data_IF_422521627270
#
_entry.id   IF_422521627270
#
_cell.length_a   1.000
_cell.length_b   1.000
_cell.length_c   1.000
_cell.angle_alpha   90.00
_cell.angle_beta   90.00
_cell.angle_gamma   90.00
#
_symmetry.space_group_name_H-M   'P 1'
#
loop_
_entity.id
_entity.type
_entity.pdbx_description
1 polymer ?
#
# COMPACT_ATOMS: atom_id res chain seq x y z
N UNK A 1 -21.38 21.81 22.35
CA UNK A 1 -20.75 20.97 23.35
C UNK A 1 -20.82 19.99 23.77
N UNK A 2 -21.60 19.05 24.25
CA UNK A 2 -22.47 18.00 24.35
C UNK A 2 -22.05 16.85 23.42
N UNK A 3 -22.66 17.28 21.91
CA UNK A 3 -22.20 16.41 20.59
C UNK A 3 -21.12 16.28 20.35
N UNK A 4 -20.17 17.10 20.55
CA UNK A 4 -18.93 17.18 20.13
C UNK A 4 -17.91 16.34 20.83
N UNK A 5 -18.44 16.16 22.43
CA UNK A 5 -17.91 15.15 23.29
C UNK A 5 -18.16 13.35 23.52
N UNK A 6 -18.95 13.92 22.93
CA UNK A 6 -19.86 12.32 22.58
C UNK A 6 -18.87 12.02 20.91
N UNK A 7 -18.93 12.45 20.04
CA UNK A 7 -17.93 12.49 19.07
C UNK A 7 -16.55 12.02 18.92
N UNK A 8 -15.84 12.81 20.39
CA UNK A 8 -14.44 12.54 20.56
C UNK A 8 -14.33 11.51 21.22
N UNK A 9 -15.54 10.97 22.46
CA UNK A 9 -15.54 9.93 23.03
C UNK A 9 -15.42 8.71 22.23
N UNK A 10 -16.65 8.62 21.56
CA UNK A 10 -16.96 7.46 20.17
C UNK A 10 -15.68 6.98 19.18
N UNK A 11 -14.61 7.77 18.93
CA UNK A 11 -13.38 8.30 18.06
C UNK A 11 -12.10 7.50 19.53
N UNK A 12 -12.03 8.04 20.33
CA UNK A 12 -11.53 7.35 21.50
C UNK A 12 -11.67 5.97 21.38
N UNK A 13 -13.06 5.32 21.50
CA UNK A 13 -13.48 3.84 22.03
C UNK A 13 -13.41 3.17 21.29
N UNK A 14 -13.91 3.50 19.78
CA UNK A 14 -13.76 2.61 18.61
C UNK A 14 -11.74 2.37 17.86
N UNK A 15 -11.08 3.20 18.60
CA UNK A 15 -9.67 3.47 18.56
C UNK A 15 -9.58 2.40 19.35
N UNK A 16 -9.58 1.92 20.74
CA UNK A 16 -9.51 1.40 21.36
C UNK A 16 -10.06 -0.90 21.28
N UNK A 17 -11.51 -0.62 20.42
CA UNK A 17 -11.72 -1.41 19.88
C UNK A 17 -10.86 -2.34 18.66
N UNK A 18 -10.16 -1.48 17.55
CA UNK A 18 -9.03 -1.61 16.58
C UNK A 18 -8.10 -2.38 17.10
N UNK A 19 -7.88 -1.91 18.72
CA UNK A 19 -6.53 -2.87 19.25
C UNK A 19 -6.64 -4.42 19.38
N UNK A 20 -7.88 -5.23 19.89
CA UNK A 20 -8.54 -6.33 20.16
C UNK A 20 -8.26 -6.89 18.84
N UNK A 21 -8.54 -6.46 17.81
CA UNK A 21 -8.19 -6.82 16.29
C UNK A 21 -6.76 -6.57 15.54
N UNK A 22 -6.37 -7.54 15.45
CA UNK A 22 -4.57 -7.48 15.18
C UNK A 22 -4.52 -7.15 13.23
N UNK A 23 -5.15 -5.76 13.16
CA UNK A 23 -4.69 -4.60 11.95
C UNK A 23 -4.14 -3.36 12.51
N UNK A 24 -3.14 -3.41 12.73
CA UNK A 24 -2.78 -1.73 12.73
C UNK A 24 -3.43 -0.77 11.56
N UNK A 25 -3.69 0.40 12.73
CA UNK A 25 -4.74 1.13 12.24
C UNK A 25 -4.21 2.97 12.47
N UNK A 26 -5.13 3.84 11.15
CA UNK A 26 -4.74 5.31 11.63
C UNK A 26 -4.99 5.97 12.47
N UNK A 27 -4.85 5.53 13.87
CA UNK A 27 -4.51 6.56 15.48
C UNK A 27 -3.48 5.89 16.25
N UNK A 28 -2.67 6.86 16.63
CA UNK A 28 -2.07 6.21 17.41
C UNK A 28 -2.35 7.22 18.55
N UNK A 29 -3.59 7.03 19.15
CA UNK A 29 -3.76 7.84 20.37
C UNK A 29 -2.89 6.75 21.52
N UNK A 30 -2.20 7.31 22.58
CA UNK A 30 -1.25 6.60 23.44
C UNK A 30 -2.49 6.84 24.77
N UNK A 31 -2.78 5.55 25.18
CA UNK A 31 -3.55 5.04 26.59
C UNK A 31 -4.12 6.17 27.62
N UNK A 32 -2.73 6.64 27.64
CA UNK A 32 -2.57 7.79 28.80
C UNK A 32 -2.97 8.91 28.75
N UNK A 33 -3.39 9.32 27.48
CA UNK A 33 -3.74 10.36 27.52
C UNK A 33 -5.45 10.12 26.77
N UNK A 34 -5.94 8.83 26.78
CA UNK A 34 -7.74 8.88 27.17
C UNK A 34 -7.78 8.88 28.34
N UNK A 35 -6.95 8.49 29.30
CA UNK A 35 -7.12 8.01 30.94
C UNK A 35 -7.34 9.61 31.61
N UNK A 36 -6.26 10.12 30.93
CA UNK A 36 -5.83 11.40 31.54
C UNK A 36 -7.36 12.63 31.04
N UNK A 37 -8.10 12.51 30.03
CA UNK A 37 -8.99 12.95 29.39
C UNK A 37 -10.06 12.71 30.40
N UNK A 38 -10.36 11.16 30.73
CA UNK A 38 -11.88 10.71 31.46
C UNK A 38 -11.60 10.77 32.83
N UNK A 39 -10.58 11.07 33.46
CA UNK A 39 -10.20 12.16 34.58
C UNK A 39 -10.32 13.12 34.84
N UNK A 40 -9.62 14.36 33.31
CA UNK A 40 -10.17 15.52 33.79
C UNK A 40 -12.25 15.91 33.78
N UNK A 41 -12.48 15.03 32.69
CA UNK A 41 -13.94 15.39 33.27
C UNK A 41 -14.74 14.45 33.48
N UNK A 42 -14.45 13.61 34.61
CA UNK A 42 -14.99 12.70 35.43
C UNK A 42 -15.77 11.82 34.73
N UNK A 43 -15.35 11.14 33.93
CA UNK A 43 -15.87 9.58 33.02
C UNK A 43 -15.19 8.37 33.95
N UNK A 44 -16.19 7.86 34.18
CA UNK A 44 -15.82 6.23 34.73
C UNK A 44 -15.97 5.30 33.35
N UNK A 45 -14.91 4.96 32.90
CA UNK A 45 -14.84 4.18 31.65
C UNK A 45 -14.60 2.89 32.18
N UNK A 46 -15.30 2.21 31.66
CA UNK A 46 -15.38 0.53 32.15
C UNK A 46 -15.13 -0.18 30.62
N UNK A 47 -13.72 0.14 29.92
CA UNK A 47 -12.85 0.14 28.81
C UNK A 47 -13.38 -1.97 28.38
N UNK A 48 -13.40 -2.58 28.93
CA UNK A 48 -13.94 -4.30 28.90
C UNK A 48 -15.59 -4.08 28.56
N UNK A 49 -16.70 -3.77 29.51
CA UNK A 49 -18.09 -3.62 28.92
C UNK A 49 -18.01 -2.97 27.34
N UNK A 50 -17.59 -2.29 27.48
CA UNK A 50 -17.77 -0.75 26.16
C UNK A 50 -17.12 -1.77 24.71
N UNK A 51 -16.04 -2.32 24.44
CA UNK A 51 -15.84 -3.53 23.61
C UNK A 51 -16.76 -4.06 23.21
N UNK A 52 -17.32 -4.51 23.90
CA UNK A 52 -18.90 -5.71 23.95
C UNK A 52 -20.44 -5.09 23.09
N UNK A 53 -20.16 -3.72 23.09
CA UNK A 53 -21.31 -3.18 22.93
C UNK A 53 -20.88 -1.85 22.17
N UNK A 54 -20.30 -2.39 21.22
CA UNK A 54 -20.55 -2.11 19.40
C UNK A 54 -21.89 -1.87 18.90
N UNK A 55 -22.68 -0.92 19.40
CA UNK A 55 -23.76 -1.08 18.41
C UNK A 55 -24.00 -0.64 16.80
N UNK A 56 -24.42 -1.23 15.96
CA UNK A 56 -24.42 -1.25 14.44
C UNK A 56 -24.28 0.87 14.14
N UNK A 57 -24.85 1.40 15.26
CA UNK A 57 -24.93 2.83 14.70
C UNK A 57 -23.57 3.49 14.93
N UNK A 58 -22.17 3.13 15.60
CA UNK A 58 -20.89 3.54 15.83
C UNK A 58 -20.51 2.91 14.61
N UNK A 59 -20.55 1.87 14.28
CA UNK A 59 -19.92 1.16 12.89
C UNK A 59 -20.47 2.37 11.85
N UNK A 60 -21.69 2.36 11.44
CA UNK A 60 -22.22 3.58 10.61
C UNK A 60 -21.43 4.44 10.88
N UNK A 61 -21.75 5.28 12.12
CA UNK A 61 -20.62 6.54 12.20
C UNK A 61 -19.84 6.53 11.24
N UNK A 62 -18.89 6.01 12.00
CA UNK A 62 -17.36 5.40 11.65
C UNK A 62 -17.48 5.56 9.88
N UNK A 63 -18.05 4.34 9.13
CA UNK A 63 -18.00 4.47 7.46
C UNK A 63 -18.86 5.76 7.04
N UNK A 64 -19.67 6.61 8.06
CA UNK A 64 -20.04 7.77 7.34
C UNK A 64 -18.72 8.96 7.97
N UNK A 65 -17.92 8.62 8.68
CA UNK A 65 -16.86 9.64 8.62
C UNK A 65 -15.95 9.95 7.22
N UNK A 66 -15.78 8.78 7.03
CA UNK A 66 -14.89 8.74 5.50
C UNK A 66 -15.81 9.04 4.26
N UNK A 67 -16.39 9.58 4.62
CA UNK A 67 -18.33 9.86 3.17
C UNK A 67 -17.87 11.25 3.71
N UNK A 68 -18.30 11.87 4.85
CA UNK A 68 -18.10 12.98 5.57
C UNK A 68 -17.32 14.31 5.37
N UNK A 69 -15.86 13.51 5.40
CA UNK A 69 -14.92 14.26 5.43
C UNK A 69 -13.59 13.49 4.63
N UNK A 70 -13.83 13.48 3.40
CA UNK A 70 -12.79 12.40 2.87
C UNK A 70 -11.75 13.33 2.94
N UNK A 71 -11.46 14.33 2.53
CA UNK A 71 -9.66 14.98 2.87
C UNK A 71 -9.28 14.83 3.76
N UNK A 72 -10.07 14.84 5.02
CA UNK A 72 -9.37 14.44 6.75
C UNK A 72 -9.35 13.24 6.40
N UNK A 73 -10.03 12.67 6.19
CA UNK A 73 -9.25 10.63 5.99
C UNK A 73 -8.13 10.67 5.27
N UNK A 74 -7.68 11.28 4.05
CA UNK A 74 -6.73 11.04 3.27
C UNK A 74 -5.64 12.00 4.07
N UNK A 75 -5.89 12.43 4.98
CA UNK A 75 -4.44 13.29 5.55
C UNK A 75 -4.50 12.25 7.09
N UNK A 76 -5.13 11.59 7.28
CA UNK A 76 -5.12 10.72 8.31
C UNK A 76 -4.00 10.09 8.27
N UNK A 77 -3.18 10.02 9.40
CA UNK A 77 -1.84 9.52 9.91
C UNK A 77 -1.87 7.75 10.12
N UNK A 78 -1.58 6.84 8.62
CA UNK A 78 -1.53 5.84 9.04
C UNK A 78 0.36 5.37 10.08
N UNK A 79 0.11 5.51 11.42
CA UNK A 79 0.75 5.03 12.13
C UNK A 79 1.61 3.71 11.99
N UNK A 80 2.26 3.13 11.91
CA UNK A 80 2.81 1.73 11.87
C UNK A 80 4.04 1.50 12.88
N UNK A 81 3.92 0.80 14.07
CA UNK A 81 4.71 0.57 15.44
C UNK A 81 6.42 0.32 14.65
N UNK A 82 7.09 1.07 15.05
CA UNK A 82 8.39 0.66 14.36
C UNK A 82 8.70 -0.76 14.27
N UNK A 83 9.32 -1.65 13.33
CA UNK A 83 9.26 -3.31 13.69
C UNK A 83 10.50 -3.83 13.87
N UNK A 84 11.24 -2.67 14.57
CA UNK A 84 12.43 -2.80 15.10
C UNK A 84 13.50 -1.73 16.14
N UNK A 85 13.11 -1.55 17.65
CA UNK A 85 14.09 -0.41 18.27
C UNK A 85 15.27 -0.89 18.25
N UNK A 86 15.75 -1.61 17.36
CA UNK A 86 17.48 -2.27 17.20
C UNK A 86 17.85 -1.98 15.59
N UNK A 87 19.02 -1.54 15.04
CA UNK A 87 19.42 -1.22 13.70
C UNK A 87 19.13 -2.76 13.40
N UNK A 88 18.52 -3.15 12.61
CA UNK A 88 18.56 -4.20 11.18
C UNK A 88 20.21 -3.90 10.80
N UNK A 89 20.64 -5.23 10.96
CA UNK A 89 22.22 -5.33 10.31
C UNK A 89 21.97 -5.38 8.86
N UNK A 90 22.28 -4.26 8.05
CA UNK A 90 22.07 -3.96 6.53
C UNK A 90 23.03 -5.05 6.46
N UNK A 91 22.81 -6.06 5.03
CA UNK A 91 23.47 -6.51 4.24
C UNK A 91 24.40 -5.92 3.75
N UNK A 92 26.05 -5.48 3.90
CA UNK A 92 27.12 -5.08 3.36
C UNK A 92 27.02 -5.01 1.33
N UNK A 93 26.53 -5.91 0.56
CA UNK A 93 26.44 -5.85 -0.69
C UNK A 93 25.51 -6.30 -1.16
N UNK A 94 25.41 -5.21 -1.68
CA UNK A 94 23.97 -4.85 -2.94
C UNK A 94 24.65 -4.79 -4.43
N UNK A 95 23.35 -5.87 -5.19
CA UNK A 95 24.02 -6.21 -6.09
C UNK A 95 24.14 -4.36 -7.22
N UNK A 96 23.53 -3.61 -6.98
CA UNK A 96 22.93 -2.70 -7.23
C UNK A 96 22.78 -1.16 -6.10
N UNK A 97 22.78 -0.30 -6.44
CA UNK A 97 23.02 0.58 -5.59
C UNK A 97 22.38 2.14 -6.25
N UNK A 98 21.50 2.52 -6.43
CA UNK A 98 20.99 3.70 -7.95
C UNK A 98 20.41 5.34 -6.97
N UNK A 99 21.39 6.16 -6.83
CA UNK A 99 21.11 7.30 -6.64
C UNK A 99 20.76 8.67 -8.06
N UNK A 100 19.86 9.50 -7.34
CA UNK A 100 19.77 10.38 -8.94
C UNK A 100 19.81 11.79 -7.91
N UNK A 101 20.83 12.48 -8.56
CA UNK A 101 21.20 14.14 -8.40
C UNK A 101 19.93 14.56 -8.08
N UNK A 102 18.55 14.73 -9.11
CA UNK A 102 17.40 15.42 -8.88
C UNK A 102 16.61 14.85 -7.89
N UNK A 103 16.85 13.50 -7.36
CA UNK A 103 16.20 13.36 -6.20
C UNK A 103 17.08 12.64 -4.85
N UNK A 104 17.17 14.13 -4.27
CA UNK A 104 17.59 13.97 -3.21
C UNK A 104 17.19 13.08 -1.89
N UNK A 105 18.06 12.91 -1.18
CA UNK A 105 17.70 11.62 0.13
C UNK A 105 17.12 10.27 -0.49
N UNK A 106 16.56 10.01 -1.86
CA UNK A 106 16.25 8.49 -1.61
C UNK A 106 17.68 7.99 -2.61
N UNK A 107 17.41 6.36 -2.13
CA UNK A 107 18.24 5.57 -2.77
C UNK A 107 18.07 4.17 -3.22
N UNK A 108 18.07 3.62 -4.27
CA UNK A 108 17.77 1.80 -4.23
C UNK A 108 18.61 0.97 -4.47
N UNK A 109 18.08 0.37 -3.78
CA UNK A 109 18.99 -0.76 -3.19
C UNK A 109 18.52 -1.87 -3.78
N UNK A 110 19.45 -2.98 -4.89
CA UNK A 110 18.55 -3.89 -5.30
C UNK A 110 19.37 -5.17 -5.31
N UNK A 111 18.96 -6.17 -5.38
CA UNK A 111 19.95 -7.88 -5.42
C UNK A 111 19.28 -8.21 -6.04
N UNK A 112 19.44 -9.25 -7.40
CA UNK A 112 19.30 -10.02 -8.21
C UNK A 112 18.92 -11.62 -8.11
N UNK A 113 18.10 -12.24 -7.68
CA UNK A 113 18.37 -13.68 -6.97
C UNK A 113 18.96 -13.87 -8.26
N UNK A 114 20.04 -14.59 -7.37
CA UNK A 114 21.12 -15.53 -8.65
C UNK A 114 20.61 -17.05 -8.64
N UNK A 115 19.70 -17.71 -8.33
CA UNK A 115 19.18 -19.10 -8.67
C UNK A 115 17.92 -18.80 -7.78
N UNK A 116 17.33 -18.74 -8.99
CA UNK A 116 15.61 -18.48 -7.90
C UNK A 116 15.26 -19.94 -8.07
N UNK A 117 15.92 -20.81 -8.45
CA UNK A 117 15.31 -22.54 -7.86
C UNK A 117 15.41 -22.76 -6.54
N UNK A 118 16.24 -21.94 -6.15
CA UNK A 118 16.70 -22.15 -4.20
C UNK A 118 14.86 -21.67 -3.90
N UNK A 119 14.36 -20.88 -4.01
CA UNK A 119 13.14 -20.27 -3.23
C UNK A 119 12.09 -21.33 -3.72
N UNK A 120 12.59 -21.65 -5.21
CA UNK A 120 11.05 -22.20 -5.99
C UNK A 120 9.81 -21.53 -6.37
N UNK A 121 9.72 -20.14 -6.40
CA UNK A 121 8.60 -19.59 -6.43
C UNK A 121 8.42 -19.24 -7.62
N UNK A 122 9.39 -18.85 -8.80
CA UNK A 122 9.08 -19.24 -10.35
C UNK A 122 10.48 -19.47 -10.72
N UNK A 123 10.81 -20.48 -10.79
CA UNK A 123 12.34 -20.95 -10.77
C UNK A 123 12.81 -21.02 -12.25
N UNK A 124 11.95 -19.92 -13.09
CA UNK A 124 13.15 -20.21 -14.59
C UNK A 124 12.63 -18.11 -14.94
N UNK A 125 12.45 -17.30 -13.91
CA UNK A 125 11.91 -16.09 -14.67
C UNK A 125 12.94 -15.37 -13.61
N UNK A 126 13.37 -14.48 -13.88
CA UNK A 126 14.07 -13.20 -13.39
C UNK A 126 13.74 -13.10 -12.46
N UNK A 127 13.99 -12.57 -11.40
CA UNK A 127 13.91 -11.98 -9.74
C UNK A 127 14.38 -10.85 -9.18
N UNK A 128 13.96 -10.07 -8.95
CA UNK A 128 14.85 -8.70 -8.64
C UNK A 128 14.24 -8.39 -6.97
N UNK A 129 14.86 -8.13 -5.85
CA UNK A 129 14.59 -7.77 -4.43
C UNK A 129 15.71 -6.60 -4.09
N UNK A 130 14.28 -5.72 -3.55
CA UNK A 130 15.73 -4.72 -2.73
C UNK A 130 14.40 -3.65 -1.83
N UNK A 131 14.98 -2.46 -1.95
CA UNK A 131 14.67 -1.43 -1.07
C UNK A 131 14.76 -0.45 -1.39
N UNK A 132 13.46 0.65 -1.64
CA UNK A 132 13.79 1.70 -1.53
C UNK A 132 13.83 2.64 -0.29
N UNK A 133 15.41 3.42 -0.07
CA UNK A 133 15.46 3.85 1.64
C UNK A 133 15.55 5.48 1.02
N UNK A 134 14.68 6.28 2.04
CA UNK A 134 14.54 7.51 2.13
C UNK A 134 15.50 8.15 3.24
N UNK A 135 16.64 8.41 3.43
CA UNK A 135 17.90 8.30 3.58
C UNK A 135 17.71 9.55 5.14
N UNK A 136 17.18 10.40 5.28
CA UNK A 136 16.43 11.83 6.34
C UNK A 136 15.84 11.01 6.95
N UNK A 137 14.31 10.56 6.59
CA UNK A 137 13.21 9.65 7.20
C UNK A 137 13.54 8.38 7.93
N UNK A 138 14.34 7.78 7.49
CA UNK A 138 14.98 6.59 8.18
C UNK A 138 13.97 5.27 7.52
N UNK A 139 13.71 5.68 6.18
CA UNK A 139 12.10 4.79 5.46
C UNK A 139 13.12 3.80 4.90
N UNK A 140 12.31 2.06 4.41
CA UNK A 140 13.01 1.67 4.10
C UNK A 140 11.73 0.76 3.38
N UNK A 141 11.62 0.88 2.00
CA UNK A 141 10.79 0.21 1.18
C UNK A 141 11.03 -1.00 0.57
N UNK A 142 10.36 -2.51 1.26
CA UNK A 142 10.42 -3.27 0.25
C UNK A 142 9.76 -3.91 -1.04
N UNK A 143 10.56 -4.26 -1.69
CA UNK A 143 10.12 -4.89 -3.36
C UNK A 143 10.28 -6.28 -3.78
N UNK A 144 9.59 -6.54 -4.54
CA UNK A 144 9.98 -7.90 -5.09
C UNK A 144 9.20 -7.95 -6.65
N UNK A 145 10.04 -8.30 -7.52
CA UNK A 145 9.85 -8.43 -8.61
C UNK A 145 10.15 -9.15 -9.54
N UNK A 146 9.23 -9.91 -10.20
CA UNK A 146 9.10 -10.93 -11.26
C UNK A 146 8.98 -10.61 -12.65
N UNK A 147 9.94 -10.63 -13.58
CA UNK A 147 10.00 -10.51 -14.88
C UNK A 147 9.03 -11.44 -15.75
N UNK A 148 8.54 -11.13 -16.57
CA UNK A 148 7.21 -11.44 -17.40
C UNK A 148 7.93 -13.18 -18.12
N UNK A 149 6.73 -13.80 -17.69
CA UNK A 149 7.51 -15.30 -18.20
C UNK A 149 7.04 -15.31 -20.13
N UNK A 150 6.65 -14.54 -20.56
CA UNK A 150 6.68 -14.48 -22.23
C UNK A 150 8.11 -13.68 -22.24
N UNK A 151 7.26 -12.35 -23.06
CA UNK A 151 8.40 -11.79 -23.42
C UNK A 151 9.04 -10.25 -22.43
N UNK A 152 9.49 -10.44 -21.67
CA UNK A 152 10.05 -9.36 -20.33
C UNK A 152 10.14 -8.00 -21.39
N UNK A 153 10.81 -8.14 -22.89
CA UNK A 153 11.08 -6.78 -23.23
C UNK A 153 9.79 -6.32 -24.00
N UNK A 154 8.69 -7.10 -24.11
CA UNK A 154 7.67 -6.47 -24.51
C UNK A 154 6.68 -5.87 -24.26
N UNK A 155 6.29 -7.14 -23.45
CA UNK A 155 5.36 -6.94 -22.17
C UNK A 155 5.40 -6.10 -20.82
N UNK A 156 4.20 -5.70 -20.46
CA UNK A 156 3.75 -4.85 -20.25
C UNK A 156 4.26 -4.58 -18.06
N UNK A 157 4.46 -3.62 -17.77
CA UNK A 157 5.46 -3.62 -16.24
C UNK A 157 4.07 -2.88 -15.32
N UNK A 158 3.66 -3.98 -14.37
CA UNK A 158 2.50 -3.18 -13.49
C UNK A 158 3.31 -3.35 -12.16
N UNK A 159 2.89 -2.49 -11.31
CA UNK A 159 2.97 -2.04 -10.03
C UNK A 159 1.64 -2.36 -9.30
N UNK A 160 2.05 -3.87 -8.60
CA UNK A 160 0.62 -4.39 -7.31
C UNK A 160 0.96 -3.88 -5.62
N UNK A 161 -0.39 -3.46 -5.62
CA UNK A 161 -0.50 -2.84 -4.21
C UNK A 161 -1.64 -3.22 -3.57
N UNK A 162 -1.67 -4.20 -2.48
CA UNK A 162 -2.72 -4.64 -1.65
C UNK A 162 -3.21 -3.36 -0.75
N UNK A 163 -4.51 -3.57 0.05
CA UNK A 163 -5.10 -2.47 0.83
C UNK A 163 -4.70 -2.54 2.08
N UNK A 164 -5.86 -2.86 3.12
CA UNK A 164 -5.90 -2.53 4.32
C UNK A 164 -6.58 -1.32 5.20
N UNK A 165 -5.73 -0.02 5.17
CA UNK A 165 -4.36 0.25 5.27
C UNK A 165 -3.38 -0.74 5.62
N UNK A 166 -2.12 -0.96 5.28
CA UNK A 166 -1.35 -1.42 5.94
C UNK A 166 -1.14 -3.53 5.72
N UNK A 167 -1.57 -3.78 4.64
CA UNK A 167 -1.76 -4.78 4.60
C UNK A 167 -0.39 -5.39 3.88
N UNK A 168 0.79 -6.73 3.60
CA UNK A 168 2.15 -6.28 3.02
C UNK A 168 1.21 -6.36 1.41
N UNK A 169 1.86 -6.05 0.54
CA UNK A 169 1.67 -6.44 -1.03
C UNK A 169 2.16 -8.29 -1.47
N UNK A 170 2.86 -8.73 -0.23
CA UNK A 170 3.32 -10.23 -0.42
C UNK A 170 2.21 -10.87 -0.46
N UNK A 171 1.10 -10.23 -0.06
CA UNK A 171 -0.51 -10.96 0.15
C UNK A 171 -0.97 -11.28 -1.44
N UNK A 172 -1.25 -10.48 -1.95
CA UNK A 172 -1.44 -10.57 -3.35
C UNK A 172 -0.25 -11.64 -3.92
N UNK A 173 1.05 -11.65 -3.88
CA UNK A 173 1.63 -12.53 -4.55
C UNK A 173 1.32 -13.84 -4.07
N UNK A 174 1.40 -13.79 -2.90
CA UNK A 174 1.22 -16.04 -2.64
C UNK A 174 -0.36 -16.05 -2.40
N UNK A 175 -1.14 -15.29 -2.08
CA UNK A 175 -2.69 -15.56 -2.30
C UNK A 175 -3.32 -15.42 -3.28
N UNK A 176 -2.86 -14.29 -4.16
CA UNK A 176 -3.95 -13.75 -5.06
C UNK A 176 -3.40 -14.19 -6.72
N UNK A 177 -2.23 -13.26 -7.09
CA UNK A 177 -2.08 -13.25 -8.40
C UNK A 177 -0.29 -13.35 -9.01
N UNK A 178 0.11 -13.72 -7.62
CA UNK A 178 2.00 -13.91 -7.79
C UNK A 178 1.72 -15.50 -8.69
N UNK A 179 3.57 -15.26 -8.80
CA UNK A 179 3.87 -16.96 -9.48
C UNK A 179 3.83 -18.25 -8.80
N UNK A 180 3.60 -18.40 -7.08
CA UNK A 180 3.36 -19.31 -6.61
C UNK A 180 2.53 -18.79 -5.59
N UNK A 181 1.31 -19.55 -4.86
CA UNK A 181 1.19 -19.58 -3.55
C UNK A 181 1.93 -20.52 -2.68
N UNK A 182 1.73 -20.43 -1.03
CA UNK A 182 2.46 -21.40 -0.30
C UNK A 182 1.55 -22.40 0.35
N UNK A 183 1.95 -23.55 -0.08
CA UNK A 183 0.74 -25.12 0.75
C UNK A 183 1.29 -25.30 2.31
N UNK A 184 0.31 -26.44 2.31
CA UNK A 184 0.15 -26.11 3.99
C UNK A 184 1.42 -26.68 4.71
N UNK A 185 2.13 -27.26 3.97
CA UNK A 185 4.03 -27.55 4.46
C UNK A 185 4.95 -26.98 4.27
N UNK A 186 4.65 -25.37 3.81
CA UNK A 186 5.31 -24.25 3.33
C UNK A 186 6.20 -24.36 2.14
N UNK A 187 5.65 -24.89 1.54
CA UNK A 187 6.26 -25.38 -0.02
C UNK A 187 5.77 -24.36 -0.98
N UNK A 188 6.44 -23.60 -2.38
CA UNK A 188 6.05 -23.06 -3.00
C UNK A 188 4.94 -23.80 -4.25
N UNK A 189 3.41 -23.48 -4.24
CA UNK A 189 3.18 -24.23 -5.36
C UNK A 189 2.47 -23.13 -6.28
N UNK A 190 3.02 -23.54 -7.37
CA UNK A 190 3.08 -23.13 -9.00
C UNK A 190 1.62 -22.51 -9.23
N UNK A 191 1.64 -21.13 -9.40
CA UNK A 191 0.53 -20.71 -9.91
C UNK A 191 0.30 -20.35 -11.46
N UNK A 192 -0.51 -21.18 -12.33
CA UNK A 192 -0.80 -21.32 -13.91
C UNK A 192 -1.42 -19.95 -13.98
N UNK A 193 -2.37 -19.41 -13.01
CA UNK A 193 -2.89 -18.17 -13.48
C UNK A 193 -2.26 -16.76 -13.26
N UNK A 194 -0.93 -16.81 -13.03
CA UNK A 194 -0.18 -16.00 -12.37
C UNK A 194 -0.06 -14.59 -13.27
N UNK A 195 -0.54 -13.24 -13.17
CA UNK A 195 -0.37 -12.43 -14.13
C UNK A 195 0.92 -11.84 -14.43
N UNK A 196 2.21 -12.25 -13.77
CA UNK A 196 3.52 -12.54 -14.87
C UNK A 196 3.69 -13.56 -15.99
N UNK A 197 2.26 -13.68 -16.45
CA UNK A 197 2.21 -14.91 -17.37
C UNK A 197 2.42 -14.04 -18.78
N UNK A 198 2.45 -12.53 -18.59
CA UNK A 198 2.44 -11.73 -19.76
C UNK A 198 2.77 -10.10 -19.19
N UNK A 199 3.43 -9.99 -18.01
CA UNK A 199 3.64 -8.73 -17.28
C UNK A 199 5.08 -9.20 -16.43
N UNK A 200 5.87 -7.38 -16.45
CA UNK A 200 6.45 -7.79 -15.64
C UNK A 200 6.12 -7.09 -14.49
N UNK A 201 6.24 -7.80 -13.13
CA UNK A 201 5.44 -7.34 -11.82
C UNK A 201 5.83 -6.64 -10.70
N UNK A 202 5.65 -5.76 -9.99
CA UNK A 202 6.72 -5.33 -8.94
C UNK A 202 5.40 -5.48 -8.03
N UNK A 203 5.91 -6.41 -7.08
CA UNK A 203 5.05 -5.52 -5.41
C UNK A 203 5.54 -5.03 -4.31
N UNK A 204 5.15 -4.22 -4.15
CA UNK A 204 5.56 -3.20 -3.35
C UNK A 204 4.90 -3.11 -1.86
N UNK A 205 5.41 -2.93 -0.93
CA UNK A 205 5.18 -3.00 0.58
C UNK A 205 5.07 -1.66 0.95
N UNK A 206 4.32 -1.09 1.36
CA UNK A 206 3.72 0.41 1.25
C UNK A 206 2.41 0.46 2.17
N UNK A 207 2.48 1.48 3.01
CA UNK A 207 3.52 2.43 3.65
C UNK A 207 4.63 1.53 4.94
N UNK A 208 5.22 2.62 5.21
CA UNK A 208 6.57 1.98 6.10
C UNK A 208 5.86 0.90 7.14
N UNK A 209 7.12 0.34 7.60
CA UNK A 209 6.88 -0.94 8.62
C UNK A 209 5.99 -1.92 7.69
N UNK A 210 5.40 -1.50 6.61
CA UNK A 210 4.34 -3.18 6.30
C UNK A 210 5.43 -4.01 5.72
N UNK A 211 4.46 -5.56 6.10
CA UNK A 211 5.61 -6.35 5.31
C UNK A 211 7.30 -6.29 5.53
N UNK A 212 8.00 -6.35 4.66
CA UNK A 212 9.30 -6.84 4.76
C UNK A 212 10.21 -4.92 4.90
N UNK A 213 9.04 -3.99 4.40
CA UNK A 213 9.13 -2.72 4.54
C UNK A 213 9.63 -2.26 6.23
N UNK A 214 10.09 -1.30 6.50
CA UNK A 214 10.64 -0.86 8.02
C UNK A 214 11.26 0.51 8.08
N UNK A 215 10.80 1.01 9.29
CA UNK A 215 11.90 2.47 9.97
C UNK A 215 11.79 2.30 11.50
N UNK A 216 13.05 2.84 12.10
CA UNK A 216 13.04 2.90 13.11
C UNK A 216 12.42 4.18 13.58
N UNK A 217 12.52 5.58 13.00
CA UNK A 217 11.86 6.29 13.51
C UNK A 217 10.30 6.33 13.03
N UNK A 218 9.35 7.21 14.19
CA UNK A 218 7.53 7.17 14.20
C UNK A 218 7.57 7.56 12.98
N UNK A 219 7.45 6.18 11.91
CA UNK A 219 6.85 6.16 10.78
C UNK A 219 5.27 6.59 10.75
N UNK A 220 5.04 7.73 10.98
CA UNK A 220 3.14 8.59 10.49
C UNK A 220 3.94 9.01 8.84
N UNK A 221 3.35 7.96 7.73
CA UNK A 221 2.85 8.23 7.28
C UNK A 221 1.73 8.36 6.42
N UNK A 222 1.04 9.15 6.10
CA UNK A 222 -0.42 9.23 5.36
C UNK A 222 -0.15 9.29 3.64
N UNK A 223 -1.61 8.82 2.93
CA UNK A 223 -1.31 8.41 1.66
C UNK A 223 -1.12 9.66 0.32
N UNK A 224 -0.66 10.53 0.57
CA UNK A 224 -0.09 11.64 0.28
C UNK A 224 1.19 11.36 0.02
N UNK A 225 2.05 11.57 1.47
CA UNK A 225 3.27 11.23 1.60
C UNK A 225 3.65 10.46 1.00
N UNK A 226 2.79 8.40 1.22
CA UNK A 226 3.49 7.46 0.39
C UNK A 226 3.24 8.09 -1.13
N UNK A 227 2.62 9.05 -1.46
CA UNK A 227 2.47 9.12 -2.92
C UNK A 227 4.16 8.95 -3.70
N UNK A 228 4.58 10.22 -2.72
CA UNK A 228 6.13 11.23 -3.33
C UNK A 228 6.95 10.22 -2.97
N UNK A 229 6.88 9.27 -1.88
CA UNK A 229 7.87 8.42 -1.56
C UNK A 229 8.14 6.89 -2.84
N UNK A 230 6.21 6.77 -3.60
CA UNK A 230 6.35 6.17 -4.69
C UNK A 230 6.30 6.58 -5.69
N UNK A 231 6.09 7.58 -6.36
CA UNK A 231 6.87 8.18 -7.58
C UNK A 231 8.68 8.41 -7.25
N UNK A 232 9.16 8.39 -6.11
CA UNK A 232 10.32 8.71 -5.92
C UNK A 232 11.14 7.01 -6.22
N UNK A 233 10.43 6.02 -5.96
CA UNK A 233 10.31 4.78 -6.31
C UNK A 233 10.85 3.79 -7.54
N UNK A 234 9.54 4.57 -8.28
CA UNK A 234 9.73 4.39 -9.53
C UNK A 234 9.99 4.99 -10.51
N UNK A 235 10.64 6.37 -10.14
CA UNK A 235 11.65 6.91 -10.97
C UNK A 235 13.30 6.28 -11.07
N UNK A 236 13.72 5.87 -9.41
CA UNK A 236 14.57 5.12 -8.94
C UNK A 236 15.09 4.11 -9.73
N UNK A 237 13.62 3.35 -9.48
CA UNK A 237 13.25 1.50 -10.88
C UNK A 237 13.61 1.82 -11.80
N UNK A 238 12.93 2.68 -12.55
CA UNK A 238 12.93 3.03 -13.68
C UNK A 238 14.53 3.43 -14.47
N UNK A 239 15.12 4.09 -13.53
CA UNK A 239 16.53 4.55 -14.21
C UNK A 239 17.39 3.20 -13.73
N UNK A 240 17.16 2.37 -12.76
CA UNK A 240 17.83 1.02 -12.79
C UNK A 240 18.01 0.18 -13.69
N UNK A 241 16.53 -0.19 -14.74
CA UNK A 241 16.03 -0.85 -15.26
C UNK A 241 15.48 -0.08 -16.55
N UNK A 242 16.40 0.57 -16.83
CA UNK A 242 15.88 1.47 -18.43
C UNK A 242 15.26 0.49 -19.43
N UNK A 243 15.51 -0.60 -19.43
CA UNK A 243 14.93 -1.63 -20.67
C UNK A 243 13.62 -1.82 -20.63
N UNK A 244 13.14 -1.29 -19.08
CA UNK A 244 11.47 -1.63 -19.28
C UNK A 244 10.61 -0.57 -19.88
N UNK A 245 11.36 0.98 -19.87
CA UNK A 245 10.88 2.00 -20.41
C UNK A 245 11.70 2.39 -22.15
N UNK A 246 12.64 1.99 -22.30
CA UNK A 246 13.39 2.36 -23.56
C UNK A 246 12.85 1.35 -24.96
N UNK A 247 11.87 0.28 -24.71
CA UNK A 247 11.40 0.10 -25.54
C UNK A 247 9.98 -0.15 -25.64
N UNK A 248 9.02 0.74 -25.12
CA UNK A 248 7.81 1.47 -24.84
C UNK A 248 7.06 0.65 -24.06
N UNK A 249 7.73 -0.14 -23.42
CA UNK A 249 6.46 -1.37 -22.63
C UNK A 249 5.41 -0.68 -21.82
N UNK A 250 4.06 -0.36 -21.89
CA UNK A 250 3.20 0.04 -21.03
C UNK A 250 3.75 0.14 -19.66
N UNK A 251 2.86 0.96 -18.88
CA UNK A 251 3.34 0.84 -16.95
C UNK A 251 1.73 0.87 -16.82
N UNK A 252 1.78 0.11 -15.43
CA UNK A 252 0.02 0.45 -15.34
C UNK A 252 0.63 0.21 -13.61
N UNK A 253 -0.50 0.69 -12.60
CA UNK A 253 -0.59 0.59 -11.79
C UNK A 253 -2.03 -0.36 -11.15
N UNK A 254 -2.04 -1.01 -10.31
CA UNK A 254 -2.91 -1.96 -9.87
C UNK A 254 -2.87 -2.31 -8.75
N UNK A 255 -4.30 -2.63 -7.84
CA UNK A 255 -3.75 -3.08 -6.91
C UNK A 255 -5.77 -3.58 -6.39
N UNK A 256 -5.69 -3.40 -5.18
CA UNK A 256 -7.56 -3.78 -4.35
C UNK A 256 -7.36 -3.29 -2.72
N UNK A 257 -8.97 -2.87 -2.85
CA UNK A 257 -9.41 -2.23 -1.19
C UNK A 257 -8.95 -1.34 -1.05
N UNK A 258 -8.34 -0.99 0.32
CA UNK A 258 -7.56 0.35 0.36
C UNK A 258 -7.12 1.07 -0.45
N UNK A 259 -6.39 0.55 -1.73
CA UNK A 259 -5.78 0.54 -2.68
C UNK A 259 -5.78 1.78 -3.79
N UNK A 260 -7.85 1.55 -3.87
CA UNK A 260 -8.45 2.58 -4.15
C UNK A 260 -8.26 3.83 -3.65
N UNK A 261 -7.85 3.92 -2.40
CA UNK A 261 -7.06 5.56 -2.03
C UNK A 261 -5.94 5.71 -2.61
N UNK A 262 -4.97 4.57 -2.65
CA UNK A 262 -3.47 5.15 -2.98
C UNK A 262 -3.17 5.14 -4.42
N UNK A 263 -4.30 4.35 -4.80
CA UNK A 263 -3.99 4.50 -6.86
C UNK A 263 -3.89 5.31 -7.33
N UNK A 264 -5.12 6.62 -6.83
CA UNK A 264 -5.54 7.83 -7.42
C UNK A 264 -4.77 8.84 -6.99
N UNK A 265 -3.92 8.23 -6.06
CA UNK A 265 -3.31 9.89 -5.44
C UNK A 265 -1.89 9.87 -6.20
N UNK A 266 -1.38 8.19 -6.29
CA UNK A 266 -0.03 8.15 -6.81
C UNK A 266 0.12 8.44 -8.24
N UNK A 267 -1.32 8.28 -9.20
CA UNK A 267 -1.41 8.39 -10.47
C UNK A 267 -1.33 10.51 -10.39
N UNK A 268 -2.56 10.65 -9.55
CA UNK A 268 -2.58 12.26 -9.54
C UNK A 268 -0.61 12.99 -9.20
N UNK A 269 -0.06 12.53 -8.11
CA UNK A 269 1.60 12.34 -8.03
C UNK A 269 2.60 12.61 -9.43
N UNK A 270 2.63 11.16 -9.86
CA UNK A 270 3.11 10.83 -10.91
C UNK A 270 2.82 11.84 -12.27
N UNK A 271 1.50 12.09 -12.60
CA UNK A 271 1.13 13.06 -13.46
C UNK A 271 1.39 14.81 -13.33
N UNK A 272 1.76 14.87 -12.06
CA UNK A 272 1.98 15.98 -11.90
C UNK A 272 3.72 16.51 -12.18
N UNK A 273 4.48 15.45 -12.25
CA UNK A 273 5.72 15.93 -12.87
C UNK A 273 5.94 15.46 -14.61
N UNK A 274 6.36 16.74 -14.79
CA UNK A 274 6.56 16.54 -16.83
C UNK A 274 7.97 15.91 -16.77
N UNK A 275 8.78 15.98 -16.13
CA UNK A 275 10.00 15.47 -16.33
C UNK A 275 10.38 14.33 -15.81
N UNK A 276 9.53 13.23 -15.05
CA UNK A 276 9.52 12.01 -15.13
C UNK A 276 9.83 11.32 -16.11
N UNK A 277 10.83 9.87 -15.80
CA UNK A 277 11.46 9.34 -16.71
C UNK A 277 10.78 7.90 -17.29
N UNK A 278 9.35 8.17 -16.89
CA UNK A 278 8.63 6.79 -17.39
C UNK A 278 7.53 7.58 -17.64
N UNK A 279 6.31 6.68 -18.15
CA UNK A 279 4.81 7.07 -18.69
C UNK A 279 3.67 5.73 -17.84
N UNK A 280 2.96 6.51 -17.40
CA UNK A 280 1.43 5.83 -16.72
C UNK A 280 0.45 5.64 -17.93
N UNK A 281 0.29 4.37 -18.09
CA UNK A 281 -0.64 4.23 -19.19
C UNK A 281 -1.78 3.78 -19.13
N UNK A 282 -2.29 3.17 -17.57
CA UNK A 282 -3.40 2.85 -16.93
C UNK A 282 -3.18 2.58 -15.18
N UNK A 283 -4.68 2.79 -15.12
CA UNK A 283 -4.46 1.91 -13.13
C UNK A 283 -5.55 0.77 -13.36
N UNK A 284 -5.24 -0.03 -12.38
CA UNK A 284 -6.64 -1.09 -12.02
C UNK A 284 -6.76 -1.15 -10.73
N UNK A 285 -8.25 -1.15 -10.65
CA UNK A 285 -8.46 -0.60 -8.78
C UNK A 285 -9.41 -2.08 -8.38
N UNK A 286 -9.09 -3.23 -8.21
CA UNK A 286 -10.27 -3.99 -7.79
C UNK A 286 -10.68 -3.81 -6.82
N UNK A 287 -12.04 -4.30 -6.57
CA UNK A 287 -12.92 -4.27 -4.68
C UNK A 287 -12.33 -3.15 -3.89
N UNK A 288 -12.39 -2.08 -4.85
CA UNK A 288 -12.21 -0.74 -3.70
C UNK A 288 -13.33 0.07 -3.13
N UNK A 289 -12.80 0.11 -1.95
CA UNK A 289 -13.19 1.33 -1.26
C UNK A 289 -13.02 2.69 -1.31
N UNK A 290 -13.29 2.83 -2.68
CA UNK A 290 -13.79 4.48 -3.59
C UNK A 290 -14.79 5.04 -3.27
N UNK A 291 -15.09 6.13 -2.17
CA UNK A 291 -16.34 7.06 -2.04
C UNK A 291 -16.62 7.05 -3.06
N UNK A 292 -17.19 7.05 -4.11
CA UNK A 292 -17.89 8.13 -5.34
C UNK A 292 -19.14 9.43 -4.23
N UNK A 293 -19.28 10.65 -4.55
CA UNK A 293 -19.99 11.28 -4.03
C UNK A 293 -21.01 11.74 -5.32
N UNK A 294 -21.95 11.40 -5.18
CA UNK A 294 -23.15 12.16 -6.55
C UNK A 294 -23.94 12.59 -5.39
N UNK A 295 -24.70 13.61 -5.05
CA UNK A 295 -25.88 14.41 -4.96
C UNK A 295 -26.88 13.34 -4.98
N UNK A 296 -27.65 13.12 -3.67
CA UNK A 296 -28.58 12.67 -3.95
C UNK A 296 -28.96 10.93 -4.03
N UNK A 297 -27.99 9.84 -4.31
CA UNK A 297 -27.59 8.44 -4.54
C UNK A 297 -26.48 8.07 -3.85
N UNK A 298 -26.76 7.41 -2.73
CA UNK A 298 -25.95 6.25 -2.35
C UNK A 298 -25.70 4.53 -3.36
N UNK A 299 -24.83 5.07 -3.23
CA UNK A 299 -23.59 3.62 -3.96
C UNK A 299 -22.79 3.30 -3.46
N UNK A 300 -23.07 2.33 -2.69
CA UNK A 300 -21.85 1.33 -2.48
C UNK A 300 -21.76 -0.54 -2.83
N UNK A 301 -21.05 0.15 -4.35
CA UNK A 301 -20.60 -0.88 -5.14
C UNK A 301 -19.06 -0.99 -5.10
N UNK A 302 -18.31 -2.44 -4.95
CA UNK A 302 -17.15 -2.42 -5.65
C UNK A 302 -16.80 -2.38 -7.11
N UNK A 303 -16.13 -1.15 -7.10
CA UNK A 303 -15.37 -1.23 -9.25
C UNK A 303 -14.33 -1.06 -9.10
N UNK A 304 -14.11 -1.81 -10.29
CA UNK A 304 -12.50 -1.59 -11.26
C UNK A 304 -12.87 -0.91 -11.83
N UNK A 305 -11.86 0.41 -11.33
CA UNK A 305 -11.68 1.51 -12.52
C UNK A 305 -10.24 1.45 -13.35
N UNK A 306 -10.83 1.22 -14.62
CA UNK A 306 -9.49 1.20 -15.22
C UNK A 306 -9.29 3.27 -16.04
N UNK A 307 -8.27 3.67 -15.87
CA UNK A 307 -7.69 5.22 -16.60
C UNK A 307 -7.03 4.86 -17.72
N UNK A 308 -7.55 5.34 -18.43
CA UNK A 308 -6.66 5.20 -19.85
C UNK A 308 -6.01 6.58 -19.84
N UNK A 309 -4.63 6.71 -20.00
CA UNK A 309 -4.55 8.41 -20.64
C UNK A 309 -4.46 8.51 -22.01
N UNK A 310 -4.62 7.81 -22.82
CA UNK A 310 -4.60 7.99 -24.58
C UNK A 310 -6.15 8.63 -24.95
N UNK A 311 -7.59 8.15 -24.14
CA UNK A 311 -8.58 8.56 -24.32
C UNK A 311 -9.59 9.56 -22.71
N UNK A 312 -8.62 9.65 -21.88
CA UNK A 312 -9.22 10.31 -20.68
C UNK A 312 -11.02 9.52 -20.02
N UNK A 313 -11.28 8.25 -20.20
CA UNK A 313 -12.06 7.80 -20.18
C UNK A 313 -12.24 6.85 -19.04
N UNK A 314 -13.05 6.78 -18.31
CA UNK A 314 -13.34 5.93 -17.18
C UNK A 314 -14.19 4.69 -17.33
N UNK A 315 -13.24 3.41 -17.38
CA UNK A 315 -14.20 2.67 -17.44
C UNK A 315 -14.16 1.60 -16.28
N UNK A 316 -15.74 1.18 -16.17
CA UNK A 316 -16.12 0.71 -14.57
C UNK A 316 -16.14 -0.77 -14.63
N UNK A 317 -15.46 -1.72 -14.55
CA UNK A 317 -15.44 -2.85 -14.49
C UNK A 317 -16.35 -3.63 -13.11
N UNK A 318 -17.45 -4.56 -12.99
CA UNK A 318 -17.88 -4.75 -11.75
C UNK A 318 -17.76 -6.45 -11.49
N UNK A 319 -16.44 -6.77 -11.14
CA UNK A 319 -16.82 -8.65 -10.68
C UNK A 319 -16.88 -8.55 -9.27
N UNK A 320 -17.77 -9.48 -9.28
CA UNK A 320 -18.26 -10.36 -7.68
C UNK A 320 -17.97 -11.79 -7.93
N UNK A 321 -16.82 -11.50 -7.17
CA UNK A 321 -16.38 -12.97 -6.60
C UNK A 321 -17.70 -13.66 -6.07
N UNK A 322 -18.12 -14.62 -6.50
CA UNK A 322 -19.51 -15.46 -6.72
C UNK A 322 -18.61 -16.30 -5.39
#
# INVERSE_FOLDING_TARGET
MKAFTSLLCGLGLSTTLAKAISLQRPLGLDKDVLLQAAEKFGLDLDLDHLLKELDSNVLDAWAQIEHLYPNQVMSLETSTKPKFPEAIKTKKDWDFVVKNDAIENYQLRVNKIKDPKILGIDPNVTQYTGYLDVEDEDKHFFFWTFESRNDPAKDPVILWLNGGPGCSSLTGLFFELGPSSIGPDLKPIGNPYSWNSNATVIFLDQPVNVGFSYSGSSGVSNTVAAGKDVYNFLELFFDQFPEYVNKGQDFHIAGESYAGHYIPVFASEILSHKDRNFNLTSVLIGNAKCVYWRPGRRLERSYTVLLDDVEKNFFYFSFSFS
#
